data_IF_979016133360
#
_entry.id   IF_979016133360
#
_cell.length_a   1.000
_cell.length_b   1.000
_cell.length_c   1.000
_cell.angle_alpha   90.00
_cell.angle_beta   90.00
_cell.angle_gamma   90.00
#
_symmetry.space_group_name_H-M   'P 1'
#
loop_
_entity.id
_entity.type
_entity.pdbx_description
1 polymer ?
#
# COMPACT_ATOMS: atom_id res chain seq x y z
N UNK A 1 12.89 8.05 -23.07
CA UNK A 1 11.40 7.43 -22.54
C UNK A 1 11.49 8.60 -20.79
N UNK A 2 10.78 8.70 -20.50
CA UNK A 2 10.50 9.40 -19.24
C UNK A 2 10.69 8.21 -17.97
N UNK A 3 12.25 8.65 -17.05
CA UNK A 3 12.11 7.58 -16.30
C UNK A 3 12.01 8.09 -14.70
N UNK A 4 12.05 6.71 -13.79
CA UNK A 4 11.94 6.87 -12.67
C UNK A 4 12.98 8.02 -11.92
N UNK A 5 12.97 8.96 -10.86
CA UNK A 5 14.40 9.44 -10.28
C UNK A 5 14.42 8.59 -9.48
N UNK A 6 14.36 7.28 -9.21
CA UNK A 6 14.89 6.47 -7.59
C UNK A 6 15.40 4.89 -8.80
N UNK A 7 15.94 4.43 -8.68
CA UNK A 7 16.51 2.98 -8.47
C UNK A 7 15.91 1.90 -7.72
N UNK A 8 15.36 2.17 -6.64
CA UNK A 8 14.80 1.36 -5.78
C UNK A 8 13.39 2.21 -5.38
N UNK A 9 12.33 1.39 -5.07
CA UNK A 9 10.80 1.91 -4.67
C UNK A 9 11.19 1.48 -2.90
N UNK A 10 11.63 2.30 -2.04
CA UNK A 10 12.03 1.98 -0.91
C UNK A 10 10.81 2.57 0.08
N UNK A 11 10.24 3.63 -0.16
CA UNK A 11 9.01 4.43 0.65
C UNK A 11 9.20 5.95 -0.67
N UNK A 12 7.33 6.56 -0.18
CA UNK A 12 7.04 7.36 -0.92
C UNK A 12 7.46 8.89 -0.98
N UNK A 13 7.99 8.96 0.53
CA UNK A 13 8.79 9.88 0.27
C UNK A 13 10.15 10.45 0.03
N UNK A 14 10.44 9.31 -0.93
CA UNK A 14 11.84 9.32 -2.13
C UNK A 14 11.39 10.00 -3.33
N UNK A 15 9.67 9.71 -3.30
CA UNK A 15 9.52 10.37 -5.05
C UNK A 15 8.92 11.04 -4.93
N UNK A 16 8.75 11.70 -6.18
CA UNK A 16 8.33 13.39 -6.59
C UNK A 16 7.14 13.20 -7.12
N UNK A 17 6.11 14.18 -7.32
CA UNK A 17 4.87 14.20 -7.88
C UNK A 17 5.43 13.55 -9.45
N UNK A 18 6.33 14.22 -10.39
CA UNK A 18 6.44 13.72 -11.94
C UNK A 18 7.02 11.88 -11.30
N UNK A 19 7.24 11.42 -10.50
CA UNK A 19 7.18 9.63 -10.45
C UNK A 19 6.11 9.27 -10.50
N UNK A 20 5.30 9.76 -9.48
CA UNK A 20 3.58 9.69 -9.04
C UNK A 20 2.99 9.26 -10.16
N UNK A 21 3.43 10.65 -11.19
CA UNK A 21 2.63 10.83 -12.07
C UNK A 21 2.55 9.87 -13.62
N UNK A 22 4.21 9.52 -13.38
CA UNK A 22 4.61 9.11 -14.34
C UNK A 22 3.87 7.12 -14.02
N UNK A 23 4.53 6.74 -13.31
CA UNK A 23 3.90 5.47 -12.87
C UNK A 23 2.30 5.48 -12.84
N UNK A 24 1.60 6.53 -12.79
CA UNK A 24 -0.28 6.49 -12.26
C UNK A 24 -0.05 6.27 -14.40
N UNK A 25 0.15 6.75 -15.19
CA UNK A 25 0.60 6.59 -16.83
C UNK A 25 0.55 5.72 -16.95
N UNK A 26 1.84 4.87 -16.55
CA UNK A 26 2.13 3.46 -16.81
C UNK A 26 1.02 2.82 -16.72
N UNK A 27 0.51 3.16 -15.20
CA UNK A 27 -0.54 1.68 -14.57
C UNK A 27 -1.86 1.94 -15.49
N UNK A 28 -2.07 3.60 -16.25
CA UNK A 28 -3.31 3.46 -16.97
C UNK A 28 -3.46 2.02 -18.26
N UNK A 29 -1.54 2.02 -18.71
CA UNK A 29 -1.57 1.24 -20.16
C UNK A 29 -1.59 -0.10 -19.58
N UNK A 30 -1.40 -0.64 -18.25
CA UNK A 30 -1.27 -1.51 -17.70
C UNK A 30 -2.72 -2.55 -17.54
N UNK A 31 -3.92 -1.32 -17.55
CA UNK A 31 -4.76 -1.68 -16.49
C UNK A 31 -5.78 -2.21 -17.66
N UNK A 32 -5.38 -1.44 -19.19
CA UNK A 32 -5.88 -1.84 -20.18
C UNK A 32 -5.66 -3.18 -20.72
N UNK A 33 -4.28 -3.46 -20.35
CA UNK A 33 -3.78 -5.27 -20.70
C UNK A 33 -4.45 -6.06 -19.65
N UNK A 34 -4.94 -6.31 -18.67
CA UNK A 34 -5.32 -6.76 -17.62
C UNK A 34 -6.73 -6.72 -17.91
N UNK A 35 -7.33 -6.19 -18.54
CA UNK A 35 -8.65 -6.26 -19.32
C UNK A 35 -8.85 -6.65 -20.43
N UNK A 36 -7.60 -6.79 -21.36
CA UNK A 36 -7.69 -7.86 -22.47
C UNK A 36 -8.03 -9.18 -22.44
N UNK A 37 -8.33 -10.44 -23.48
CA UNK A 37 -8.56 -11.82 -23.18
C UNK A 37 -6.96 -12.28 -23.06
N UNK A 38 -6.09 -11.46 -23.62
CA UNK A 38 -4.61 -11.82 -23.48
C UNK A 38 -4.08 -10.74 -22.38
N UNK A 39 -3.86 -11.29 -21.07
CA UNK A 39 -3.61 -10.38 -20.05
C UNK A 39 -2.19 -10.25 -20.11
N UNK A 40 -1.27 -10.44 -20.78
CA UNK A 40 -0.33 -10.91 -20.67
C UNK A 40 0.93 -10.07 -21.50
N UNK A 41 2.34 -9.68 -21.08
CA UNK A 41 2.97 -9.28 -22.14
C UNK A 41 4.44 -9.06 -21.98
N UNK A 42 5.06 -9.34 -23.04
CA UNK A 42 6.92 -9.96 -23.14
C UNK A 42 7.61 -8.64 -22.35
N UNK A 43 7.47 -7.86 -21.72
CA UNK A 43 8.27 -7.02 -21.63
C UNK A 43 9.76 -6.90 -20.74
N UNK A 44 9.38 -8.24 -19.66
CA UNK A 44 10.16 -8.78 -19.00
C UNK A 44 10.55 -9.94 -18.83
N UNK A 45 10.63 -10.35 -20.55
CA UNK A 45 11.55 -11.99 -20.72
C UNK A 45 12.70 -11.44 -19.87
N UNK A 46 13.26 -12.79 -19.62
CA UNK A 46 14.65 -12.57 -19.05
C UNK A 46 15.12 -11.99 -18.04
N UNK A 47 14.48 -11.17 -17.35
CA UNK A 47 14.13 -10.84 -15.71
C UNK A 47 13.61 -11.38 -14.87
N UNK A 48 14.65 -11.78 -13.59
CA UNK A 48 14.46 -12.50 -12.91
C UNK A 48 14.00 -11.51 -11.45
N UNK A 49 12.85 -12.08 -10.68
CA UNK A 49 12.34 -11.44 -9.76
C UNK A 49 12.21 -12.13 -8.23
N UNK A 50 12.55 -11.81 -7.41
CA UNK A 50 12.82 -12.68 -6.08
C UNK A 50 12.06 -12.28 -5.28
N UNK A 51 10.84 -12.64 -4.92
CA UNK A 51 9.85 -12.19 -3.98
C UNK A 51 10.11 -13.00 -2.31
N UNK A 52 10.80 -12.16 -1.37
CA UNK A 52 11.17 -12.44 -0.39
C UNK A 52 10.25 -12.09 1.26
N UNK A 53 9.33 -12.73 1.24
CA UNK A 53 8.42 -12.32 2.32
C UNK A 53 8.86 -13.00 3.76
N UNK A 54 9.40 -12.47 4.63
CA UNK A 54 9.61 -12.69 5.93
C UNK A 54 8.49 -12.35 6.74
N UNK A 55 7.46 -11.47 6.81
CA UNK A 55 5.98 -11.76 7.21
C UNK A 55 5.11 -12.02 6.29
N UNK A 56 3.78 -12.76 6.76
CA UNK A 56 3.10 -13.41 6.05
C UNK A 56 2.13 -12.45 5.81
N UNK A 57 1.88 -12.71 4.28
CA UNK A 57 0.87 -11.77 3.35
C UNK A 57 0.94 -12.76 2.00
N UNK A 58 -0.87 -12.82 2.23
CA UNK A 58 -1.28 -13.59 1.04
C UNK A 58 -1.41 -12.45 -0.11
N UNK A 59 -2.18 -11.79 -0.16
CA UNK A 59 -2.32 -10.85 -1.11
C UNK A 59 -1.71 -9.65 -1.46
N UNK A 60 -0.66 -9.44 -1.08
CA UNK A 60 0.39 -8.53 -1.26
C UNK A 60 1.40 -9.53 -2.35
N UNK A 61 1.71 -10.69 -1.77
CA UNK A 61 2.20 -11.46 -2.77
C UNK A 61 1.55 -12.44 -4.04
N UNK A 62 0.80 -12.55 -3.63
CA UNK A 62 -0.32 -12.79 -4.73
C UNK A 62 -0.25 -11.66 -5.94
N UNK A 63 -0.40 -10.76 -5.42
CA UNK A 63 -0.67 -9.35 -6.35
C UNK A 63 0.71 -9.28 -7.14
N UNK A 64 1.85 -9.24 -5.98
CA UNK A 64 3.40 -8.86 -7.19
C UNK A 64 3.87 -10.16 -8.06
N UNK A 65 2.99 -11.45 -7.34
CA UNK A 65 3.54 -12.55 -8.61
C UNK A 65 2.70 -12.69 -9.87
N UNK A 66 1.11 -12.16 -9.49
CA UNK A 66 0.24 -11.81 -10.50
C UNK A 66 0.87 -10.76 -11.58
N UNK A 67 1.14 -9.53 -10.99
CA UNK A 67 1.84 -8.61 -12.07
C UNK A 67 3.15 -8.62 -12.37
N UNK A 68 3.71 -9.70 -12.20
CA UNK A 68 5.84 -10.46 -12.73
C UNK A 68 4.86 -11.33 -13.26
N UNK A 69 4.06 -12.11 -13.47
CA UNK A 69 4.24 -13.04 -14.40
C UNK A 69 3.09 -12.36 -15.50
N UNK A 70 1.96 -11.23 -15.58
CA UNK A 70 1.61 -10.94 -16.27
C UNK A 70 2.89 -9.75 -17.48
N UNK A 71 3.84 -9.49 -16.90
CA UNK A 71 4.94 -8.67 -17.68
C UNK A 71 6.03 -9.76 -18.26
N UNK A 72 5.84 -11.10 -18.08
CA UNK A 72 6.34 -12.36 -18.80
C UNK A 72 8.39 -12.15 -17.60
N UNK A 73 8.00 -11.93 -16.19
CA UNK A 73 9.01 -11.96 -16.04
C UNK A 73 9.31 -13.34 -15.61
N UNK A 74 10.54 -13.99 -14.59
CA UNK A 74 10.67 -15.60 -13.98
C UNK A 74 10.41 -14.90 -12.60
N UNK A 75 9.87 -16.00 -11.78
CA UNK A 75 9.37 -15.29 -10.47
C UNK A 75 9.98 -16.62 -9.52
N UNK A 76 10.65 -15.99 -8.38
CA UNK A 76 11.28 -16.70 -7.43
C UNK A 76 10.29 -16.17 -6.03
N UNK A 77 10.03 -17.28 -5.60
CA UNK A 77 9.09 -16.95 -3.96
C UNK A 77 9.77 -17.92 -3.28
N UNK A 78 10.05 -16.69 -2.20
CA UNK A 78 10.38 -17.11 -0.98
C UNK A 78 10.13 -17.07 0.28
N UNK A 79 9.75 -17.77 1.14
CA UNK A 79 9.24 -17.77 2.70
C UNK A 79 9.78 -17.96 3.43
N UNK A 80 10.17 -17.23 4.13
CA UNK A 80 10.92 -16.91 6.18
C UNK A 80 10.29 -18.42 6.53
N UNK A 81 9.36 -18.61 7.17
CA UNK A 81 8.54 -19.99 7.56
C UNK A 81 9.13 -21.14 7.69
N UNK A 82 9.74 -21.58 5.90
CA UNK A 82 10.55 -22.78 5.41
C UNK A 82 12.03 -22.77 5.22
N UNK A 83 12.90 -21.84 5.72
CA UNK A 83 13.83 -21.54 4.77
C UNK A 83 15.12 -21.54 6.41
N UNK A 84 16.20 -21.43 6.00
CA UNK A 84 17.37 -21.15 6.77
C UNK A 84 17.63 -20.37 7.78
N UNK A 85 16.92 -19.07 7.55
CA UNK A 85 17.30 -17.87 8.42
C UNK A 85 16.36 -18.34 9.79
N UNK A 86 16.05 -19.53 10.04
CA UNK A 86 15.71 -20.22 11.30
C UNK A 86 16.94 -20.70 12.06
N UNK A 87 17.93 -21.00 11.10
CA UNK A 87 19.72 -21.67 11.72
C UNK A 87 20.54 -20.22 11.99
N UNK A 88 20.27 -19.13 11.80
CA UNK A 88 21.32 -17.93 12.25
C UNK A 88 21.25 -16.67 10.94
N UNK A 89 20.90 -17.61 9.87
CA UNK A 89 21.48 -16.83 8.38
C UNK A 89 21.26 -15.30 8.83
N UNK A 90 22.13 -14.62 8.49
CA UNK A 90 21.95 -12.74 8.00
C UNK A 90 20.90 -12.70 7.25
N UNK A 91 20.08 -11.54 7.28
CA UNK A 91 19.54 -10.66 6.07
C UNK A 91 20.18 -10.67 5.07
N UNK A 92 21.39 -9.88 5.04
CA UNK A 92 22.54 -9.58 3.81
C UNK A 92 22.72 -10.93 2.70
N UNK A 93 23.14 -12.29 3.88
CA UNK A 93 23.67 -13.34 3.66
C UNK A 93 22.62 -14.16 2.86
N UNK A 94 21.18 -14.08 3.17
CA UNK A 94 20.09 -14.85 2.55
C UNK A 94 19.81 -14.03 1.45
N UNK A 95 20.04 -13.06 1.19
CA UNK A 95 19.66 -12.07 -0.33
C UNK A 95 21.05 -12.49 -1.17
N UNK A 96 22.31 -12.20 -0.74
CA UNK A 96 23.21 -12.22 -1.23
C UNK A 96 23.35 -13.72 -2.27
N UNK A 97 22.98 -15.43 -1.29
CA UNK A 97 22.60 -15.99 -2.02
C UNK A 97 21.67 -15.88 -3.07
N UNK A 98 20.29 -15.53 -2.92
CA UNK A 98 19.83 -15.68 -3.66
C UNK A 98 20.16 -14.78 -5.01
N UNK A 99 20.79 -13.48 -5.02
CA UNK A 99 21.16 -12.89 -5.96
C UNK A 99 22.40 -13.45 -7.03
N UNK A 100 23.60 -14.22 -6.23
CA UNK A 100 24.23 -15.24 -6.88
C UNK A 100 23.34 -15.91 -7.75
N UNK A 101 22.34 -16.36 -7.61
CA UNK A 101 21.58 -17.03 -8.71
C UNK A 101 20.72 -16.00 -9.98
N UNK A 102 21.55 -14.98 -10.57
CA UNK A 102 21.39 -14.15 -11.49
C UNK A 102 19.81 -13.43 -10.55
N UNK A 103 19.54 -13.00 -10.18
CA UNK A 103 18.27 -12.35 -10.25
C UNK A 103 18.19 -10.56 -10.04
N UNK A 104 17.86 -10.09 -10.73
CA UNK A 104 17.61 -8.69 -11.13
C UNK A 104 17.26 -7.82 -10.09
N UNK A 105 16.01 -8.32 -9.53
CA UNK A 105 14.81 -7.38 -8.64
C UNK A 105 14.83 -8.11 -7.54
N UNK A 106 14.26 -7.44 -6.52
CA UNK A 106 13.72 -8.18 -5.16
C UNK A 106 12.59 -6.95 -4.65
N UNK A 107 11.32 -8.12 -4.64
CA UNK A 107 10.19 -7.38 -3.71
C UNK A 107 10.44 -7.96 -2.65
N UNK A 108 10.45 -7.21 -1.65
CA UNK A 108 10.68 -7.49 0.01
C UNK A 108 9.71 -7.21 0.60
N UNK A 109 9.68 -8.09 1.91
CA UNK A 109 8.30 -8.04 3.02
C UNK A 109 8.73 -7.94 4.36
N UNK A 110 9.00 -7.30 4.94
CA UNK A 110 9.85 -7.33 6.33
C UNK A 110 9.15 -6.85 7.80
N UNK A 111 9.13 -7.63 8.73
CA UNK A 111 8.77 -7.02 10.07
C UNK A 111 9.44 -5.64 10.72
N UNK A 112 10.35 -5.95 10.38
CA UNK A 112 11.25 -4.55 10.95
C UNK A 112 11.71 -2.95 9.98
N UNK A 113 11.01 -2.11 10.32
CA UNK A 113 11.70 -0.68 9.43
C UNK A 113 12.71 -0.69 8.68
N UNK A 114 12.54 0.11 7.76
CA UNK A 114 14.06 -0.01 6.86
C UNK A 114 14.92 -0.93 6.60
N UNK A 115 13.95 -2.44 6.39
CA UNK A 115 14.72 -3.57 6.22
C UNK A 115 15.29 -2.72 5.01
N UNK A 116 14.23 -3.00 3.65
CA UNK A 116 14.93 -2.57 2.46
C UNK A 116 16.03 -1.47 2.39
N UNK A 117 15.75 -0.07 3.02
CA UNK A 117 16.62 1.01 2.87
C UNK A 117 18.10 0.01 3.22
N UNK A 118 18.18 -0.74 4.28
CA UNK A 118 19.28 -1.28 4.85
C UNK A 118 19.72 -2.05 3.60
N UNK A 119 19.40 -3.10 3.05
CA UNK A 119 19.65 -3.63 2.09
C UNK A 119 19.70 -3.02 0.70
N UNK A 120 19.03 -2.08 0.32
CA UNK A 120 19.84 -0.92 -0.90
C UNK A 120 21.06 -0.71 -0.96
N UNK A 121 21.75 -0.72 0.50
CA UNK A 121 22.65 -0.30 0.26
C UNK A 121 23.98 -1.19 0.37
N UNK A 122 23.78 -2.61 0.23
CA UNK A 122 24.38 -3.60 0.61
C UNK A 122 24.35 -4.62 -0.84
N UNK A 123 23.38 -4.12 -1.98
CA UNK A 123 23.53 -5.29 -3.11
C UNK A 123 23.03 -3.93 -4.35
N UNK A 124 23.41 -4.99 -5.27
CA UNK A 124 23.15 -4.26 -6.83
C UNK A 124 21.73 -4.40 -7.20
N UNK A 125 21.23 -5.24 -6.94
CA UNK A 125 19.26 -5.50 -7.68
C UNK A 125 18.38 -4.35 -6.78
N UNK A 126 17.69 -4.59 -7.84
CA UNK A 126 16.70 -3.33 -7.71
C UNK A 126 15.68 -3.71 -6.41
N UNK A 127 15.17 -2.78 -5.44
CA UNK A 127 14.39 -3.52 -4.16
C UNK A 127 13.03 -2.73 -4.48
N UNK A 128 11.93 -3.40 -4.31
CA UNK A 128 10.91 -2.72 -3.54
C UNK A 128 10.07 -3.25 -2.67
N UNK A 129 9.56 -2.09 -1.50
CA UNK A 129 9.46 -2.36 -0.34
C UNK A 129 8.07 -2.92 -0.88
N UNK A 130 7.31 -4.11 -0.41
CA UNK A 130 6.29 -4.85 -0.10
C UNK A 130 5.29 -4.45 1.63
N UNK A 131 6.09 -3.58 1.91
CA UNK A 131 5.53 -3.58 3.09
C UNK A 131 6.63 -3.52 4.65
N UNK A 132 7.23 -2.98 5.08
CA UNK A 132 7.76 -3.16 6.65
C UNK A 132 7.79 -2.40 7.59
N UNK A 133 7.64 -3.11 8.49
CA UNK A 133 6.96 -2.55 9.79
C UNK A 133 5.83 -1.91 10.13
N UNK A 134 5.88 -1.00 10.90
CA UNK A 134 4.84 0.60 10.78
C UNK A 134 5.38 1.35 10.06
N UNK A 135 6.56 1.41 9.14
CA UNK A 135 6.88 2.45 8.58
C UNK A 135 5.81 2.80 7.47
N UNK A 136 6.69 2.29 5.90
CA UNK A 136 5.86 2.55 4.49
C UNK A 136 5.40 1.02 3.65
N UNK A 137 3.88 1.12 3.10
CA UNK A 137 3.85 0.54 2.20
C UNK A 137 3.34 1.03 0.63
N UNK A 138 4.90 1.23 0.05
CA UNK A 138 4.94 2.37 -0.93
C UNK A 138 3.74 1.53 -2.70
N UNK A 139 3.87 0.76 -2.52
CA UNK A 139 3.11 0.18 -3.91
C UNK A 139 1.18 0.40 -2.82
N UNK A 140 1.09 0.18 -1.55
CA UNK A 140 -0.61 0.28 -1.36
C UNK A 140 -0.61 1.96 -1.09
N UNK A 141 -0.08 2.60 -1.06
CA UNK A 141 -0.27 4.36 -1.00
C UNK A 141 -0.53 4.61 -2.43
N UNK A 142 0.21 4.58 -3.35
CA UNK A 142 0.53 4.34 -4.58
C UNK A 142 -1.57 4.06 -5.37
N UNK A 143 -1.56 2.69 -5.02
CA UNK A 143 -2.52 2.08 -5.52
C UNK A 143 -3.92 2.76 -4.82
N UNK A 144 -3.79 3.01 -4.15
CA UNK A 144 -5.08 3.98 -3.06
C UNK A 144 -5.37 5.34 -3.56
N UNK A 145 -4.09 5.82 -3.75
CA UNK A 145 -4.16 7.29 -4.37
C UNK A 145 -4.35 7.38 -6.00
N UNK A 146 -4.06 6.62 -6.29
CA UNK A 146 -4.53 5.70 -7.76
C UNK A 146 -6.33 5.53 -7.89
N UNK A 147 -6.29 4.75 -6.74
CA UNK A 147 -8.31 4.78 -7.29
C UNK A 147 -9.18 5.70 -6.68
N UNK A 148 -8.62 6.64 -6.78
CA UNK A 148 -9.13 8.27 -5.89
C UNK A 148 -9.02 8.97 -7.39
N UNK A 149 -7.61 9.06 -7.97
CA UNK A 149 -7.63 9.60 -9.12
C UNK A 149 -8.56 8.93 -10.10
N UNK A 150 -8.96 7.78 -10.25
CA UNK A 150 -9.75 7.11 -11.31
C UNK A 150 -11.03 7.44 -10.99
N UNK A 151 -11.17 6.96 -9.49
CA UNK A 151 -12.79 7.89 -8.95
C UNK A 151 -13.14 8.83 -9.36
N UNK A 152 -12.39 9.68 -9.14
CA UNK A 152 -12.88 11.55 -9.22
C UNK A 152 -11.90 12.07 -10.72
N UNK A 153 -11.20 11.44 -11.66
CA UNK A 153 -10.79 12.15 -12.73
C UNK A 153 -9.39 13.06 -11.76
N UNK A 154 -9.11 13.62 -10.62
CA UNK A 154 -7.98 14.18 -10.19
C UNK A 154 -7.65 13.52 -8.67
N UNK A 155 -6.80 13.67 -7.76
CA UNK A 155 -6.99 13.66 -6.65
C UNK A 155 -6.06 15.11 -5.85
N UNK A 156 -6.08 16.18 -6.68
CA UNK A 156 -5.91 17.59 -6.37
C UNK A 156 -7.21 17.93 -5.90
N UNK A 157 -6.77 18.53 -4.68
CA UNK A 157 -7.97 19.28 -3.87
C UNK A 157 -9.02 18.65 -3.05
N UNK A 158 -8.57 16.98 -3.30
CA UNK A 158 -9.81 15.84 -2.83
C UNK A 158 -9.68 16.32 -0.98
N UNK A 159 -10.17 16.01 -0.68
CA UNK A 159 -9.90 15.88 1.04
C UNK A 159 -10.49 14.22 1.39
N UNK A 160 -9.26 13.46 1.73
CA UNK A 160 -9.39 12.62 2.44
C UNK A 160 -8.81 11.95 3.62
N UNK A 161 -10.05 11.77 3.86
CA UNK A 161 -9.67 11.06 5.75
C UNK A 161 -9.28 9.56 5.89
N UNK A 162 -8.14 9.67 6.58
CA UNK A 162 -7.80 8.04 6.93
C UNK A 162 -8.03 7.48 8.51
N UNK A 163 -8.95 6.91 8.43
CA UNK A 163 -9.59 6.36 9.96
C UNK A 163 -9.00 5.13 10.79
N UNK A 164 -8.42 5.13 11.82
CA UNK A 164 -8.55 3.63 12.32
C UNK A 164 -7.14 4.45 13.03
N UNK A 165 -6.19 3.27 13.06
CA UNK A 165 -4.89 2.85 13.60
C UNK A 165 -3.70 3.14 12.80
N UNK A 166 -3.57 4.37 13.32
CA UNK A 166 -2.52 5.34 12.20
C UNK A 166 -1.27 4.84 13.12
N UNK A 167 -1.35 4.68 14.30
CA UNK A 167 0.26 4.26 15.37
C UNK A 167 0.79 3.03 14.72
N UNK A 168 0.33 2.22 13.94
CA UNK A 168 0.64 1.25 14.00
C UNK A 168 1.02 0.56 12.46
N UNK A 169 0.00 1.54 11.58
CA UNK A 169 -0.33 1.77 9.85
C UNK A 169 0.78 2.04 9.29
N UNK A 170 1.60 1.27 8.75
CA UNK A 170 2.22 1.39 6.91
C UNK A 170 1.84 1.97 6.24
N UNK A 171 0.29 1.75 5.82
CA UNK A 171 -0.51 2.24 4.92
C UNK A 171 -0.92 3.55 5.16
N UNK A 172 -0.92 4.23 6.43
CA UNK A 172 -1.05 5.19 6.65
C UNK A 172 -0.24 6.03 6.35
N UNK A 173 1.05 6.10 6.64
CA UNK A 173 2.14 6.90 6.20
C UNK A 173 2.34 6.77 4.74
N UNK A 174 2.85 5.71 3.71
CA UNK A 174 2.25 5.71 2.88
C UNK A 174 1.57 6.60 1.84
N UNK A 175 0.09 6.46 2.06
CA UNK A 175 -1.27 6.99 1.88
C UNK A 175 -0.86 9.04 2.22
N UNK A 176 -0.56 9.07 3.85
CA UNK A 176 -0.16 10.67 3.99
C UNK A 176 0.85 10.88 2.67
N UNK A 177 2.26 11.02 2.64
CA UNK A 177 2.58 10.74 1.33
C UNK A 177 2.16 10.98 0.17
N UNK A 178 1.52 9.75 -0.29
CA UNK A 178 1.40 9.97 -1.71
C UNK A 178 0.29 11.20 -2.07
N UNK A 179 -0.73 11.31 -0.82
CA UNK A 179 -2.21 12.42 -1.53
C UNK A 179 -1.32 13.47 -1.18
N UNK A 180 -0.49 13.85 -0.09
CA UNK A 180 0.19 15.18 -0.17
C UNK A 180 0.90 15.41 -1.61
N UNK A 181 1.56 14.66 -2.01
CA UNK A 181 2.32 14.73 -3.52
C UNK A 181 0.99 14.84 -4.43
N UNK A 182 0.49 14.41 -4.66
CA UNK A 182 -0.66 14.73 -5.41
C UNK A 182 -1.84 15.67 -5.35
N UNK A 183 -1.62 16.51 -4.19
CA UNK A 183 -2.18 17.70 -3.60
C UNK A 183 -3.60 17.77 -3.30
N UNK A 184 -3.91 16.22 -2.50
CA UNK A 184 -4.85 16.25 -1.62
C UNK A 184 -5.18 17.19 -0.11
N UNK A 185 -5.99 16.98 0.60
CA UNK A 185 -5.79 17.67 1.76
C UNK A 185 -6.05 16.49 2.54
N UNK A 186 -5.27 16.15 3.67
CA UNK A 186 -5.38 14.64 4.15
C UNK A 186 -5.65 14.88 5.60
N UNK A 187 -6.44 14.78 6.48
CA UNK A 187 -6.91 14.06 7.96
C UNK A 187 -6.86 13.30 8.42
N UNK A 188 -6.26 13.17 9.24
CA UNK A 188 -6.40 11.50 10.46
C UNK A 188 -7.27 11.30 11.23
N UNK A 189 -7.99 10.21 11.59
CA UNK A 189 -8.53 10.06 12.72
C UNK A 189 -9.03 8.88 12.90
N UNK A 190 -9.37 8.91 14.19
CA UNK A 190 -9.08 7.80 15.63
C UNK A 190 -9.15 8.06 16.90
N UNK A 191 -8.75 7.01 17.56
CA UNK A 191 -8.83 7.20 19.33
C UNK A 191 -7.41 8.07 19.56
N UNK A 192 -7.61 8.98 20.25
CA UNK A 192 -5.85 9.57 20.66
C UNK A 192 -4.62 8.58 21.08
N UNK A 193 -5.29 7.50 21.31
CA UNK A 193 -4.02 6.65 22.10
C UNK A 193 -3.73 6.18 20.40
N UNK A 194 -4.49 5.94 19.07
CA UNK A 194 -3.77 5.34 17.94
C UNK A 194 -3.44 6.48 16.76
N UNK A 195 -3.30 7.58 17.80
CA UNK A 195 -2.56 9.06 16.65
C UNK A 195 -1.47 9.06 17.71
N UNK A 196 -0.59 9.32 16.67
CA UNK A 196 1.00 9.60 16.70
C UNK A 196 1.40 11.41 17.36
N UNK A 197 2.02 11.02 18.67
CA UNK A 197 2.07 11.75 19.07
C UNK A 197 2.63 13.51 18.07
N UNK A 198 3.24 13.60 17.28
CA UNK A 198 3.99 14.07 16.69
C UNK A 198 3.38 14.37 14.84
N UNK A 199 2.08 13.62 14.58
CA UNK A 199 1.50 13.27 13.26
C UNK A 199 1.28 14.33 12.31
N UNK A 200 0.50 15.60 13.21
CA UNK A 200 0.45 17.18 13.08
C UNK A 200 2.13 17.72 11.86
N UNK A 201 2.88 17.11 12.39
CA UNK A 201 4.30 17.63 11.40
C UNK A 201 4.17 17.19 10.05
N UNK A 202 3.46 16.39 9.95
CA UNK A 202 3.12 15.57 8.29
C UNK A 202 2.39 16.51 7.49
N UNK A 203 1.60 17.64 8.12
CA UNK A 203 0.97 18.51 7.40
C UNK A 203 -0.42 18.82 7.43
N UNK A 204 -1.00 16.99 8.25
CA UNK A 204 -2.08 16.64 8.40
C UNK A 204 -3.20 17.32 9.15
N UNK A 205 -4.33 17.58 9.39
CA UNK A 205 -5.53 17.65 9.67
C UNK A 205 -5.80 16.26 11.15
N UNK A 206 -6.11 16.59 12.35
CA UNK A 206 -6.42 15.50 13.13
C UNK A 206 -7.76 16.01 13.49
N UNK A 207 -8.61 14.61 13.43
CA UNK A 207 -9.73 14.56 14.11
C UNK A 207 -9.94 13.48 14.95
N UNK A 208 -10.75 13.56 16.26
CA UNK A 208 -10.86 12.08 16.54
C UNK A 208 -12.71 12.21 17.12
N UNK A 209 -13.65 12.93 16.41
CA UNK A 209 -14.88 12.57 16.11
C UNK A 209 -15.04 11.74 14.50
N UNK A 210 -15.59 10.76 14.48
CA UNK A 210 -16.06 10.20 13.40
C UNK A 210 -16.69 10.79 12.57
N UNK A 211 -18.21 10.91 12.76
CA UNK A 211 -18.64 12.33 12.08
C UNK A 211 -18.39 13.28 11.17
N UNK A 212 -17.51 14.02 12.31
CA UNK A 212 -17.17 15.37 11.70
C UNK A 212 -16.00 15.07 10.74
N UNK A 213 -15.55 13.75 10.97
CA UNK A 213 -14.34 13.75 9.74
C UNK A 213 -15.24 13.30 8.35
N UNK A 214 -15.68 12.37 8.73
CA UNK A 214 -16.90 12.23 7.51
C UNK A 214 -17.30 13.17 6.62
N UNK A 215 -18.65 14.30 7.70
CA UNK A 215 -19.05 15.15 6.96
C UNK A 215 -17.87 16.30 6.37
N UNK A 216 -16.56 16.36 6.59
CA UNK A 216 -15.26 16.98 5.38
C UNK A 216 -15.34 16.52 4.66
N UNK A 217 -14.92 15.30 4.60
CA UNK A 217 -14.16 14.10 3.76
C UNK A 217 -14.92 14.25 2.73
N UNK A 218 -13.77 13.50 1.22
CA UNK A 218 -14.50 13.15 -0.14
C UNK A 218 -14.08 11.84 -0.07
N UNK A 219 -13.67 11.57 0.69
CA UNK A 219 -13.12 9.36 0.87
C UNK A 219 -12.55 9.55 2.56
N UNK A 220 -13.35 8.03 2.67
CA UNK A 220 -12.68 7.96 3.97
C UNK A 220 -12.19 6.43 3.67
N UNK A 221 -10.75 6.46 3.96
CA UNK A 221 -9.65 5.33 3.66
C UNK A 221 -10.09 4.96 5.05
N UNK A 222 -10.62 3.68 5.49
CA UNK A 222 -10.32 3.03 6.60
C UNK A 222 -9.46 1.65 7.18
N UNK A 223 -8.82 2.49 8.14
CA UNK A 223 -7.72 1.42 8.37
C UNK A 223 -8.17 0.12 8.92
N UNK A 224 -7.34 -1.01 8.93
CA UNK A 224 -7.94 -2.16 9.89
C UNK A 224 -7.14 -1.95 11.34
N UNK A 225 -7.92 -2.42 12.19
CA UNK A 225 -7.54 -2.80 13.41
C UNK A 225 -7.05 -3.85 13.65
N UNK A 226 -5.51 -3.18 14.17
CA UNK A 226 -4.13 -4.50 14.08
C UNK A 226 -4.26 -5.01 15.44
N UNK A 227 -5.04 -5.96 15.88
CA UNK A 227 -4.78 -6.23 17.56
C UNK A 227 -3.79 -7.32 17.48
N UNK A 228 -3.31 -7.52 16.12
CA UNK A 228 -1.95 -8.41 16.23
C UNK A 228 -0.36 -7.81 16.53
N UNK A 229 -0.36 -6.91 16.63
CA UNK A 229 0.45 -5.58 16.34
C UNK A 229 0.76 -4.83 18.06
N UNK A 230 -0.57 -4.86 18.55
CA UNK A 230 -0.96 -4.23 19.84
C UNK A 230 -0.04 -5.14 21.19
N UNK A 231 1.04 -4.68 21.50
CA UNK A 231 1.39 -5.13 22.57
C UNK A 231 0.46 -4.85 24.30
N UNK A 232 -0.37 -4.01 23.88
CA UNK A 232 -1.08 -3.50 24.85
C UNK A 232 -2.45 -2.84 24.57
N UNK A 233 -3.76 -2.87 25.26
CA UNK A 233 -4.87 -2.46 24.68
C UNK A 233 -4.93 -0.59 24.44
N UNK A 234 -5.10 -0.28 23.41
CA UNK A 234 -5.25 1.15 23.16
C UNK A 234 -6.49 1.44 23.21
N UNK A 235 -7.46 0.77 23.75
CA UNK A 235 -8.88 1.23 23.34
C UNK A 235 -10.02 -0.12 24.32
N UNK A 236 -10.75 0.38 24.58
CA UNK A 236 -11.55 -0.60 26.48
C UNK A 236 -11.57 -1.92 25.59
N UNK A 237 -12.47 -1.80 24.56
CA UNK A 237 -12.74 -2.73 23.53
C UNK A 237 -13.65 -2.54 22.12
N UNK A 238 -12.84 -4.12 21.27
CA UNK A 238 -13.44 -3.99 19.87
C UNK A 238 -14.73 -3.31 19.65
N UNK A 239 -16.03 -3.60 20.89
CA UNK A 239 -17.19 -3.05 20.72
C UNK A 239 -17.60 -1.34 20.71
N UNK A 240 -16.27 -0.86 21.77
CA UNK A 240 -16.41 0.46 21.95
C UNK A 240 -15.59 1.08 20.91
N UNK A 241 -14.90 0.36 20.49
CA UNK A 241 -13.73 0.95 19.01
C UNK A 241 -15.21 1.29 18.12
N UNK A 242 -15.78 -0.24 17.68
CA UNK A 242 -16.96 -0.56 16.51
C UNK A 242 -17.41 0.99 16.87
N UNK A 243 -18.22 1.04 17.61
CA UNK A 243 -19.17 2.19 18.17
C UNK A 243 -18.67 3.60 18.22
N UNK A 244 -17.82 4.24 18.22
CA UNK A 244 -16.89 4.94 18.09
C UNK A 244 -16.50 5.43 16.20
N UNK A 245 -15.74 4.49 15.87
CA UNK A 245 -15.14 4.61 14.66
C UNK A 245 -15.24 3.50 13.92
N UNK A 246 -16.52 2.80 13.84
CA UNK A 246 -16.52 1.80 12.91
C UNK A 246 -17.95 2.82 11.95
N UNK A 247 -17.76 2.35 10.28
CA UNK A 247 -18.88 2.97 9.77
C UNK A 247 -19.86 1.82 9.58
N UNK A 248 -21.05 2.42 9.37
CA UNK A 248 -22.17 1.75 9.00
C UNK A 248 -23.11 2.54 8.28
N UNK A 249 -24.17 1.74 7.91
CA UNK A 249 -24.96 2.50 6.99
C UNK A 249 -26.04 3.87 7.33
N UNK A 250 -26.51 3.51 8.87
CA UNK A 250 -27.01 5.19 9.04
C UNK A 250 -26.14 5.60 9.56
N UNK A 251 -24.93 5.39 9.64
CA UNK A 251 -23.94 7.00 9.73
C UNK A 251 -24.24 7.44 8.59
N UNK A 252 -23.44 6.66 7.53
CA UNK A 252 -23.50 7.21 6.12
C UNK A 252 -24.63 7.85 5.50
N UNK A 253 -25.94 7.62 5.78
CA UNK A 253 -27.33 7.90 5.71
C UNK A 253 -27.36 8.96 6.25
N UNK A 254 -26.64 9.49 7.34
CA UNK A 254 -26.59 10.87 8.01
C UNK A 254 -26.13 11.82 7.75
N UNK A 255 -25.14 11.33 6.71
CA UNK A 255 -24.56 12.60 5.76
C UNK A 255 -25.13 13.21 4.65
N UNK A 256 -25.16 14.82 4.67
CA UNK A 256 -25.31 15.29 3.69
C UNK A 256 -25.13 15.31 2.32
N UNK A 257 -23.66 14.17 2.28
CA UNK A 257 -23.28 13.85 1.33
C UNK A 257 -22.57 12.41 0.89
N UNK A 258 -22.47 11.77 -0.36
CA UNK A 258 -22.14 10.56 -0.35
C UNK A 258 -21.01 10.72 -0.58
N UNK A 259 -19.57 9.86 0.02
CA UNK A 259 -18.39 9.84 0.36
C UNK A 259 -18.21 8.83 -0.28
N UNK A 260 -16.58 8.41 -1.04
CA UNK A 260 -16.19 6.66 -1.12
C UNK A 260 -15.20 6.65 0.04
N UNK A 261 -15.82 5.10 0.13
CA UNK A 261 -15.28 4.00 1.18
C UNK A 261 -14.46 3.46 0.39
N UNK A 262 -12.99 3.37 1.08
CA UNK A 262 -11.92 2.38 0.95
C UNK A 262 -11.47 2.03 2.06
N UNK A 263 -10.53 0.64 1.99
CA UNK A 263 -10.34 -0.71 2.69
C UNK A 263 -9.12 -1.11 2.63
N UNK A 264 -7.78 -0.79 2.57
CA UNK A 264 -6.54 -1.49 1.94
C UNK A 264 -6.58 -3.23 2.73
N UNK A 265 -7.35 -3.65 3.19
CA UNK A 265 -7.53 -4.90 3.31
C UNK A 265 -6.80 -5.52 4.16
N UNK A 266 -7.09 -7.06 5.21
CA UNK A 266 -8.25 -7.60 4.74
C UNK A 266 -9.54 -6.59 5.75
N UNK A 267 -10.98 -6.62 5.56
CA UNK A 267 -11.58 -6.14 6.17
C UNK A 267 -11.90 -6.74 7.54
N UNK A 268 -11.98 -6.58 9.06
CA UNK A 268 -12.63 -7.00 10.02
C UNK A 268 -14.23 -6.36 9.80
N UNK A 269 -15.02 -7.48 8.91
CA UNK A 269 -16.47 -7.07 8.69
C UNK A 269 -17.20 -7.18 10.61
N UNK A 270 -17.85 -5.80 10.71
CA UNK A 270 -18.70 -5.76 12.06
C UNK A 270 -17.70 -4.95 12.83
N UNK A 271 -16.30 -4.32 12.35
CA UNK A 271 -15.50 -3.74 13.30
C UNK A 271 -15.19 -1.95 13.03
N UNK A 272 -14.17 -1.89 11.74
CA UNK A 272 -14.04 -0.69 11.24
C UNK A 272 -15.11 -0.30 10.33
N UNK A 273 -15.88 -1.36 9.67
CA UNK A 273 -16.73 -1.08 8.33
C UNK A 273 -18.21 -2.18 8.82
N UNK A 274 -19.29 -2.11 8.84
CA UNK A 274 -20.25 -2.94 8.20
C UNK A 274 -20.19 -3.66 7.07
N UNK A 275 -20.76 -4.81 7.01
CA UNK A 275 -20.99 -5.57 5.70
C UNK A 275 -21.58 -5.03 4.81
N UNK A 276 -22.83 -4.42 4.58
CA UNK A 276 -23.74 -3.71 4.03
C UNK A 276 -23.27 -2.34 3.31
N UNK A 277 -22.19 -1.91 4.25
CA UNK A 277 -21.08 -0.68 3.60
C UNK A 277 -20.03 -1.36 2.72
N UNK A 278 -19.21 -1.87 3.17
CA UNK A 278 -18.47 -2.71 2.63
C UNK A 278 -18.99 -3.03 1.21
N UNK A 279 -20.10 -3.79 1.13
CA UNK A 279 -20.57 -4.32 -0.13
C UNK A 279 -21.43 -3.37 -1.18
N UNK A 280 -21.21 -1.61 -0.71
CA UNK A 280 -21.97 -0.58 -1.07
C UNK A 280 -21.58 -0.07 -2.64
N UNK A 281 -22.50 0.53 -3.28
CA UNK A 281 -21.66 1.50 -4.31
C UNK A 281 -20.66 2.21 -3.84
N UNK A 282 -21.10 2.64 -2.94
CA UNK A 282 -20.02 3.86 -2.12
C UNK A 282 -18.25 2.91 -2.03
N UNK A 283 -18.78 1.96 -2.13
CA UNK A 283 -17.37 1.12 -1.32
C UNK A 283 -16.54 0.74 -2.41
N UNK A 284 -15.09 1.17 -3.04
CA UNK A 284 -14.70 0.55 -4.11
C UNK A 284 -13.15 0.18 -3.62
N UNK A 285 -13.38 -0.89 -2.75
CA UNK A 285 -12.20 -1.76 -2.25
C UNK A 285 -12.12 -3.09 -2.95
N UNK A 286 -12.68 -3.71 -4.54
CA UNK A 286 -12.37 -4.37 -4.76
C UNK A 286 -11.33 -3.82 -6.28
N UNK A 287 -12.08 -2.39 -5.97
CA UNK A 287 -10.80 -1.85 -7.36
C UNK A 287 -9.62 -1.17 -6.89
N UNK A 288 -9.55 -1.30 -5.80
CA UNK A 288 -8.26 -1.27 -5.16
C UNK A 288 -7.35 -2.48 -5.50
N UNK A 289 -7.95 -3.55 -5.37
CA UNK A 289 -7.41 -4.73 -5.43
C UNK A 289 -6.85 -4.89 -6.86
N UNK A 290 -8.15 -4.51 -7.93
CA UNK A 290 -7.44 -4.64 -9.00
C UNK A 290 -6.27 -3.88 -9.51
N UNK A 291 -6.39 -2.15 -9.38
CA UNK A 291 -5.74 -1.44 -9.27
C UNK A 291 -4.24 -1.91 -8.84
N UNK A 292 -4.01 -2.37 -7.65
CA UNK A 292 -3.08 -3.03 -7.21
C UNK A 292 -2.18 -3.99 -8.05
N UNK A 293 -3.02 -4.45 -8.79
CA UNK A 293 -2.07 -5.10 -9.95
C UNK A 293 -1.18 -4.50 -11.13
N UNK A 294 -2.02 -3.34 -10.99
CA UNK A 294 -1.98 -2.34 -12.20
C UNK A 294 -0.72 -1.48 -11.99
N UNK A 295 -0.92 -1.15 -10.75
CA UNK A 295 -0.04 -0.27 -9.68
C UNK A 295 1.77 -1.02 -9.88
N UNK A 296 1.49 -2.55 -9.48
CA UNK A 296 2.61 -2.70 -9.17
C UNK A 296 3.34 -3.38 -10.18
N UNK A 297 2.70 -3.83 -11.59
CA UNK A 297 3.11 -3.65 -12.75
C UNK A 297 4.02 -2.61 -13.51
N UNK A 298 3.10 -1.73 -13.22
CA UNK A 298 3.64 -0.17 -13.20
C UNK A 298 5.24 0.18 -12.83
N UNK A 299 5.25 0.08 -11.30
CA UNK A 299 6.62 -0.12 -10.92
C UNK A 299 7.54 -1.06 -11.17
N UNK A 300 7.38 -2.52 -10.94
CA UNK A 300 8.16 -3.27 -11.97
C UNK A 300 8.69 -2.79 -12.66
N UNK A 301 7.71 -2.77 -13.62
CA UNK A 301 8.12 -2.47 -15.62
C UNK A 301 9.18 -1.22 -15.37
N UNK A 302 9.54 -0.20 -14.75
CA UNK A 302 9.69 1.14 -14.38
C UNK A 302 10.70 1.42 -13.99
N UNK A 303 10.77 0.40 -12.96
CA UNK A 303 12.18 -0.30 -12.03
C UNK A 303 13.19 -0.73 -13.20
N UNK A 304 12.70 -1.87 -13.54
CA UNK A 304 13.40 -2.93 -14.56
C UNK A 304 13.90 -2.33 -15.72
N UNK A 305 13.23 -1.30 -16.44
CA UNK A 305 13.97 -0.30 -17.47
C UNK A 305 15.33 0.24 -17.35
N UNK A 306 15.79 0.19 -15.95
CA UNK A 306 16.90 1.12 -15.28
C UNK A 306 17.60 0.24 -15.59
N UNK A 307 17.42 -1.38 -15.03
CA UNK A 307 18.56 -2.47 -15.02
C UNK A 307 18.94 -2.81 -16.51
N UNK A 308 18.20 -2.57 -17.43
CA UNK A 308 18.49 -3.33 -18.72
C UNK A 308 19.55 -2.16 -19.37
N UNK A 309 19.91 -0.79 -18.95
CA UNK A 309 20.41 0.17 -19.30
C UNK A 309 22.15 0.08 -18.72
#
# INVERSE_FOLDING_TARGET
>A
MSELSVNHLLGINELTKKDIDLIFETADQFKEVINRPIKKVPSLRDVTIANLFFENSTRTKLSFELAEKRLSADVINFSASQSSVKKGETLIDTVNNILSMKVDMVVMRHPNPGAGVFLSKHVSASIINAGDGAHEHPTQGLLDTYSIREKFGTVNQKNVVIVGDILHSRVALSNIYALQLQGANVMVCGPKTLLPKYIKDLGVKVETNLKKALEWCDVANMLRVQNERMAISYFPSTRDYTQQYGINKELLDSLDKKIVIMHPGPINRGVEITSDVADSEQAIILNQVENGVAIRMAVIYLLASKIKQ
#
